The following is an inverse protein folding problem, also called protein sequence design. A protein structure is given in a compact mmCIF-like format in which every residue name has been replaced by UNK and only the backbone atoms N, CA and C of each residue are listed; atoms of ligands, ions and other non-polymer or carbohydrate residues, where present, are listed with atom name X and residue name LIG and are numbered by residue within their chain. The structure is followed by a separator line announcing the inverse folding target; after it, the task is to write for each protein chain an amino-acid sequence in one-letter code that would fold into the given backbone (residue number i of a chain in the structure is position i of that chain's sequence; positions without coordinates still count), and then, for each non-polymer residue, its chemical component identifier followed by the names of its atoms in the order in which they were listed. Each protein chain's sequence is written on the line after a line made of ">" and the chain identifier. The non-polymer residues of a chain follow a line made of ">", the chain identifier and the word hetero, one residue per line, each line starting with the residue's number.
data_IF_083327365845
#
_entry.id   IF_083327365845
#
_cell.length_a   1.000
_cell.length_b   1.000
_cell.length_c   1.000
_cell.angle_alpha   90.00
_cell.angle_beta   90.00
_cell.angle_gamma   90.00
#
_symmetry.space_group_name_H-M   'P 1'
#
loop_
_entity.id
_entity.type
_entity.pdbx_description
1 polymer ?
#
# COMPACT_ATOMS: atom_id res chain seq x y z
N UNK A 1 9.62 -11.79 10.73
CA UNK A 1 9.47 -12.55 9.72
C UNK A 1 8.09 -12.75 9.69
N UNK A 2 7.37 -13.29 8.58
CA UNK A 2 5.85 -12.96 8.09
C UNK A 2 5.79 -14.28 8.16
N UNK A 3 4.61 -15.21 7.86
CA UNK A 3 4.17 -16.27 8.02
C UNK A 3 4.45 -17.26 6.77
N UNK A 4 3.99 -16.44 5.50
CA UNK A 4 5.09 -16.63 4.00
C UNK A 4 5.71 -16.02 3.17
N UNK A 5 6.60 -14.74 4.03
CA UNK A 5 7.74 -14.09 3.25
C UNK A 5 8.80 -13.74 4.08
N UNK A 6 9.79 -13.49 3.74
CA UNK A 6 11.02 -12.54 4.28
C UNK A 6 10.29 -11.23 3.76
N UNK A 7 10.80 -9.89 4.96
CA UNK A 7 10.86 -9.27 4.62
C UNK A 7 12.16 -8.06 4.95
N UNK A 8 12.86 -7.16 4.08
CA UNK A 8 14.21 -7.42 4.15
C UNK A 8 13.30 -5.65 5.21
N UNK A 9 13.74 -5.53 6.54
CA UNK A 9 13.14 -4.48 7.23
C UNK A 9 14.26 -3.39 7.75
N UNK A 10 14.59 -1.91 7.54
CA UNK A 10 15.03 -0.87 8.11
C UNK A 10 14.05 0.06 9.29
N UNK A 11 14.52 0.06 10.28
CA UNK A 11 13.67 1.28 10.90
C UNK A 11 14.29 2.58 11.35
N UNK A 12 13.32 3.74 11.13
CA UNK A 12 14.05 5.00 11.02
C UNK A 12 13.09 5.76 11.83
N UNK A 13 13.89 6.24 12.86
CA UNK A 13 12.95 6.85 13.93
C UNK A 13 13.66 8.89 14.10
N UNK A 14 13.16 9.57 14.98
CA UNK A 14 13.74 10.58 15.09
C UNK A 14 12.65 11.55 16.26
N UNK A 15 13.19 12.31 16.93
CA UNK A 15 12.49 13.37 17.69
C UNK A 15 11.73 14.58 16.61
N UNK A 16 10.10 14.45 17.37
CA UNK A 16 9.30 15.26 16.61
C UNK A 16 9.62 16.98 17.21
N UNK A 17 10.04 17.82 16.02
CA UNK A 17 10.31 19.27 16.70
C UNK A 17 8.86 19.84 17.36
N UNK A 18 9.41 20.53 17.92
CA UNK A 18 8.50 20.97 19.52
C UNK A 18 7.32 21.94 18.72
N UNK A 19 7.17 22.10 17.55
CA UNK A 19 5.88 23.22 16.95
C UNK A 19 5.60 21.85 15.36
N UNK A 20 5.30 21.01 16.18
CA UNK A 20 4.88 19.67 14.95
C UNK A 20 3.94 18.76 15.45
N UNK A 21 3.41 18.27 14.87
CA UNK A 21 2.17 17.18 15.55
C UNK A 21 2.24 16.20 14.64
N UNK A 22 1.61 15.06 14.76
CA UNK A 22 1.51 13.50 14.54
C UNK A 22 1.28 13.69 12.87
N UNK A 23 -0.11 14.35 12.70
CA UNK A 23 -0.42 14.70 11.09
C UNK A 23 0.60 15.40 10.40
N UNK A 24 1.23 16.04 11.09
CA UNK A 24 2.24 16.94 9.99
C UNK A 24 3.16 16.26 9.76
N UNK A 25 3.53 14.90 10.56
CA UNK A 25 4.46 13.97 10.11
C UNK A 25 4.05 12.84 9.15
N UNK A 26 2.33 12.96 9.12
CA UNK A 26 1.90 11.86 8.15
C UNK A 26 1.98 12.76 6.81
N UNK A 27 1.37 13.93 6.59
CA UNK A 27 1.35 14.77 5.60
C UNK A 27 3.09 14.18 4.57
N UNK A 28 3.93 15.23 5.90
CA UNK A 28 5.33 15.02 4.97
C UNK A 28 5.67 13.64 4.78
N UNK A 29 5.52 12.80 5.14
CA UNK A 29 5.82 11.60 4.63
C UNK A 29 5.02 10.77 3.54
N UNK A 30 3.55 10.97 3.79
CA UNK A 30 2.76 10.31 2.77
C UNK A 30 3.16 10.36 1.22
N UNK A 31 2.61 10.09 0.29
CA UNK A 31 2.40 8.61 0.36
C UNK A 31 3.81 8.07 0.27
N UNK A 32 3.87 6.61 0.88
CA UNK A 32 4.93 5.65 1.07
C UNK A 32 5.62 5.56 0.34
N UNK A 33 7.01 5.44 0.54
CA UNK A 33 8.07 5.35 -0.97
C UNK A 33 7.88 4.32 -1.75
N UNK A 34 7.43 2.89 -0.62
CA UNK A 34 7.56 1.39 -1.23
C UNK A 34 6.47 1.07 -1.97
N UNK A 35 5.32 2.28 -1.98
CA UNK A 35 3.96 2.19 -3.41
C UNK A 35 3.94 3.25 -4.22
N UNK A 36 5.23 4.67 -4.26
CA UNK A 36 5.04 5.27 -5.00
C UNK A 36 6.54 5.24 -6.21
N UNK A 37 7.50 5.10 -5.56
CA UNK A 37 8.77 5.22 -5.88
C UNK A 37 9.95 6.57 -5.53
N UNK A 38 10.80 6.10 -5.87
CA UNK A 38 12.06 7.44 -6.01
C UNK A 38 12.82 8.15 -7.17
N UNK A 39 12.82 9.85 -7.52
CA UNK A 39 12.35 10.37 -6.33
C UNK A 39 10.64 10.47 -6.10
N UNK A 40 10.37 10.58 -5.05
CA UNK A 40 9.08 10.90 -4.91
C UNK A 40 8.13 11.51 -5.96
N UNK A 41 7.89 12.47 -6.36
CA UNK A 41 6.90 13.44 -7.22
C UNK A 41 7.29 12.94 -7.95
N UNK A 42 8.25 12.63 -8.98
CA UNK A 42 8.16 12.07 -10.49
C UNK A 42 7.69 10.89 -10.36
N UNK A 43 8.10 9.56 -9.74
CA UNK A 43 7.45 8.33 -9.78
C UNK A 43 5.90 8.71 -9.58
N UNK A 44 5.53 9.56 -9.24
CA UNK A 44 3.77 9.77 -8.68
C UNK A 44 3.26 10.19 -9.91
N UNK A 45 3.69 11.34 -10.79
CA UNK A 45 3.35 11.40 -12.04
C UNK A 45 3.81 10.24 -13.36
N UNK A 46 4.75 9.74 -13.21
CA UNK A 46 4.84 8.48 -13.92
C UNK A 46 3.45 7.57 -14.22
N UNK A 47 3.12 7.54 -12.28
CA UNK A 47 2.31 6.61 -12.26
C UNK A 47 0.85 7.04 -12.55
N UNK A 48 0.68 8.61 -12.60
CA UNK A 48 -0.52 9.05 -12.78
C UNK A 48 -0.81 9.30 -14.37
N UNK A 49 0.09 9.23 -15.01
CA UNK A 49 0.12 9.26 -16.59
C UNK A 49 -0.02 7.64 -16.99
N UNK A 50 0.14 6.66 -16.21
CA UNK A 50 -0.20 5.45 -16.99
C UNK A 50 -0.86 4.50 -15.76
N UNK A 51 -1.75 4.98 -15.18
CA UNK A 51 -2.79 3.98 -14.46
C UNK A 51 -4.11 4.57 -15.24
N UNK A 52 -5.15 3.80 -15.80
CA UNK A 52 -6.19 4.32 -16.01
C UNK A 52 -7.14 5.18 -14.80
N UNK A 53 -6.91 5.22 -14.06
CA UNK A 53 -8.23 5.47 -12.67
C UNK A 53 -7.20 5.64 -11.34
N UNK A 54 -7.88 6.53 -10.70
CA UNK A 54 -7.15 6.93 -9.36
C UNK A 54 -7.19 5.69 -8.52
N UNK A 55 -5.73 5.85 -7.64
CA UNK A 55 -6.08 4.61 -6.46
C UNK A 55 -7.00 4.81 -5.36
N UNK A 56 -7.32 5.54 -5.36
CA UNK A 56 -8.69 5.66 -4.15
C UNK A 56 -8.07 5.74 -2.82
N UNK A 57 -8.56 4.12 -2.22
CA UNK A 57 -7.88 3.57 -0.76
C UNK A 57 -6.20 3.03 -1.04
N UNK A 58 -6.15 2.25 -2.56
CA UNK A 58 -4.66 1.94 -2.45
C UNK A 58 -4.02 2.43 -2.12
N UNK A 59 -2.65 2.34 -1.52
CA UNK A 59 -1.72 3.00 -1.50
C UNK A 59 -1.61 3.80 -0.60
N UNK A 60 -2.74 4.06 0.35
CA UNK A 60 -3.23 5.29 0.98
C UNK A 60 -2.65 4.57 2.65
N UNK A 61 -3.45 5.40 3.66
CA UNK A 61 -2.87 4.84 4.82
C UNK A 61 -4.00 4.65 5.61
N UNK A 62 -4.40 4.02 6.13
CA UNK A 62 -5.30 3.23 7.48
C UNK A 62 -4.80 3.34 8.85
N UNK A 63 -5.58 3.89 9.57
CA UNK A 63 -5.25 4.13 11.05
C UNK A 63 -6.14 4.34 12.16
N UNK A 64 -5.03 5.28 13.68
CA UNK A 64 -5.79 5.84 14.37
C UNK A 64 -4.90 6.89 14.94
N UNK A 65 -5.90 7.84 15.43
CA UNK A 65 -5.28 9.45 16.30
C UNK A 65 -5.75 9.41 16.92
N UNK A 66 -5.39 9.31 18.40
CA UNK A 66 -5.77 9.84 19.71
C UNK A 66 -5.77 10.92 20.51
N UNK A 67 -6.39 11.33 21.33
CA UNK A 67 -7.02 12.69 22.18
C UNK A 67 -4.97 12.85 22.71
N UNK A 68 -4.03 11.98 22.69
CA UNK A 68 -3.17 12.32 23.45
C UNK A 68 -1.95 12.77 22.28
N UNK A 69 -2.30 12.83 21.14
CA UNK A 69 -1.32 13.22 19.81
C UNK A 69 -0.70 11.94 19.57
N UNK A 70 -0.95 10.51 19.99
CA UNK A 70 -0.54 9.22 19.51
C UNK A 70 -0.99 8.85 18.18
N UNK A 71 -0.43 8.32 16.86
CA UNK A 71 -0.77 7.85 15.91
C UNK A 71 -0.08 6.75 15.58
N UNK A 72 -0.99 5.72 14.97
CA UNK A 72 -0.48 4.65 14.01
C UNK A 72 -1.46 4.29 13.24
N UNK A 73 -0.51 3.86 11.89
CA UNK A 73 -1.03 4.29 10.12
C UNK A 73 -0.31 2.76 9.74
N UNK A 74 -0.92 2.09 9.08
CA UNK A 74 -0.69 1.05 8.03
C UNK A 74 -1.09 1.92 6.68
N UNK A 75 -0.12 1.47 5.59
CA UNK A 75 -0.29 1.59 4.05
C UNK A 75 -1.32 0.33 3.91
N UNK A 76 -2.14 1.18 2.91
CA UNK A 76 -3.27 0.24 2.72
C UNK A 76 -3.06 -0.47 1.57
N UNK A 77 -2.27 -1.57 1.41
CA UNK A 77 -2.21 -2.26 0.77
C UNK A 77 -3.01 -4.40 1.36
N UNK A 78 -2.63 -5.01 0.23
CA UNK A 78 -3.61 -6.46 0.68
C UNK A 78 -4.72 -5.80 1.18
N UNK A 79 -6.18 -4.73 0.87
CA UNK A 79 -7.10 -4.79 1.23
C UNK A 79 -7.77 -5.10 -0.05
N UNK A 80 -8.86 -5.14 0.28
CA UNK A 80 -10.07 -5.36 -0.43
C UNK A 80 -11.06 -3.94 0.29
N UNK A 81 -11.43 -3.21 -1.22
CA UNK A 81 -12.45 -2.30 -0.64
C UNK A 81 -14.15 -2.56 -1.52
N UNK A 82 -15.04 -2.92 -0.36
CA UNK A 82 -16.08 -3.62 -1.35
C UNK A 82 -17.17 -2.20 -1.32
N UNK A 83 -17.85 -2.46 -2.65
CA UNK A 83 -18.43 -1.00 -2.53
C UNK A 83 -20.18 -1.68 -3.49
N UNK A 84 -20.89 -1.82 -2.51
CA UNK A 84 -21.75 -2.31 -3.09
C UNK A 84 -22.12 -4.05 -3.22
N UNK A 85 -22.20 -4.44 -4.25
CA UNK A 85 -21.61 -5.70 -4.80
C UNK A 85 -20.50 -5.81 -5.30
N UNK A 86 -19.75 -5.12 -5.32
CA UNK A 86 -18.40 -4.86 -5.84
C UNK A 86 -17.44 -5.54 -5.05
N UNK A 87 -16.16 -5.69 -5.59
CA UNK A 87 -14.80 -5.91 -4.29
C UNK A 87 -13.77 -5.53 -5.71
N UNK A 88 -13.45 -4.52 -5.05
CA UNK A 88 -12.00 -4.34 -5.74
C UNK A 88 -10.74 -4.42 -4.42
N UNK A 89 -10.27 -5.31 -5.90
CA UNK A 89 -8.33 -5.95 -5.58
C UNK A 89 -7.37 -5.06 -5.99
N UNK A 90 -6.51 -4.77 -5.72
CA UNK A 90 -5.03 -3.45 -6.05
C UNK A 90 -4.01 -3.88 -5.37
N UNK A 91 -3.04 -4.33 -6.79
CA UNK A 91 -1.70 -4.56 -6.53
C UNK A 91 -0.80 -3.93 -7.35
N UNK A 92 0.36 -4.05 -6.65
CA UNK A 92 1.76 -3.56 -7.58
C UNK A 92 2.64 -3.79 -7.41
N UNK A 93 3.63 -3.97 -7.95
CA UNK A 93 5.21 -3.87 -8.36
C UNK A 93 6.08 -2.97 -8.18
N UNK A 94 6.80 -3.18 -7.30
CA UNK A 94 8.77 -2.43 -7.56
C UNK A 94 9.33 -1.96 -8.65
N UNK A 95 9.33 -1.31 -9.87
CA UNK A 95 9.78 -0.97 -11.10
C UNK A 95 11.58 -1.08 -10.94
N UNK A 96 12.27 -1.27 -11.21
CA UNK A 96 13.70 -1.23 -10.89
C UNK A 96 14.13 -1.60 -12.58
N UNK A 97 15.57 -0.96 -12.91
CA UNK A 97 15.73 -1.14 -14.38
C UNK A 97 16.26 -2.86 -14.44
N UNK A 98 16.67 -3.73 -13.56
CA UNK A 98 16.59 -4.85 -14.32
C UNK A 98 15.48 -5.48 -14.29
N UNK A 99 14.46 -5.27 -13.54
CA UNK A 99 13.06 -5.72 -13.34
C UNK A 99 13.06 -6.44 -14.72
N UNK A 100 11.92 -7.54 -15.00
CA UNK A 100 11.21 -8.89 -15.79
C UNK A 100 10.38 -8.29 -15.93
N UNK A 101 9.80 -8.15 -16.87
CA UNK A 101 7.73 -7.57 -16.72
C UNK A 101 6.70 -8.74 -16.67
N UNK A 102 7.49 -10.12 -17.39
CA UNK A 102 6.84 -10.78 -16.20
C UNK A 102 6.05 -11.62 -15.39
N UNK A 103 7.27 -11.18 -14.48
CA UNK A 103 8.04 -11.55 -13.18
C UNK A 103 7.63 -10.28 -12.77
N UNK A 104 7.22 -9.26 -12.58
CA UNK A 104 6.73 -8.38 -12.49
C UNK A 104 4.76 -8.32 -12.49
N UNK A 105 4.97 -8.87 -13.58
CA UNK A 105 3.53 -9.48 -13.50
C UNK A 105 3.07 -10.25 -12.71
N UNK A 106 3.44 -11.55 -12.13
CA UNK A 106 3.11 -12.31 -11.78
C UNK A 106 3.37 -12.32 -10.35
N UNK A 107 3.99 -11.06 -9.82
CA UNK A 107 3.97 -10.25 -8.25
C UNK A 107 2.83 -10.16 -7.72
N UNK A 108 2.39 -9.65 -9.43
CA UNK A 108 0.88 -8.48 -8.78
C UNK A 108 -0.25 -9.68 -8.31
N UNK A 109 -0.08 -10.46 -9.24
CA UNK A 109 -1.24 -11.51 -8.97
C UNK A 109 -0.92 -12.20 -8.34
N UNK A 110 0.26 -12.86 -7.97
CA UNK A 110 0.51 -13.62 -6.23
C UNK A 110 0.48 -12.53 -5.40
N UNK A 111 0.60 -11.38 -4.98
CA UNK A 111 -0.54 -10.60 -4.29
C UNK A 111 -1.33 -10.21 -3.96
N UNK A 112 -1.92 -10.25 -5.08
CA UNK A 112 -3.70 -10.38 -4.86
C UNK A 112 -4.21 -11.51 -4.69
N UNK A 113 -3.60 -12.43 -4.97
CA UNK A 113 -4.02 -13.81 -5.13
C UNK A 113 -4.77 -14.41 -3.59
N UNK A 114 -3.75 -14.16 -2.24
CA UNK A 114 -4.30 -14.17 -1.03
C UNK A 114 -5.29 -13.66 -0.48
N UNK A 115 -6.08 -12.07 -0.89
CA UNK A 115 -7.16 -11.83 -1.02
C UNK A 115 -8.91 -12.71 -1.90
N UNK A 116 -8.12 -12.75 -3.09
CA UNK A 116 -9.18 -13.59 -3.93
C UNK A 116 -9.90 -15.00 -3.27
N UNK A 117 -8.25 -15.53 -3.12
CA UNK A 117 -8.47 -16.78 -2.28
C UNK A 117 -9.43 -16.79 -0.67
N UNK A 118 -9.17 -15.40 0.33
CA UNK A 118 -9.92 -15.46 1.15
C UNK A 118 -11.51 -14.89 1.18
N UNK A 119 -11.77 -14.32 0.32
CA UNK A 119 -12.81 -14.27 -0.23
C UNK A 119 -14.00 -15.07 -1.28
N UNK A 120 -13.35 -16.34 -1.61
CA UNK A 120 -13.85 -17.61 -2.06
C UNK A 120 -14.06 -18.68 -1.24
N UNK A 121 -13.09 -18.32 0.04
CA UNK A 121 -13.39 -19.34 1.23
C UNK A 121 -14.29 -18.52 1.86
N UNK A 122 -14.59 -17.18 2.18
CA UNK A 122 -15.63 -16.22 3.21
C UNK A 122 -17.09 -16.95 2.03
N UNK A 123 -17.06 -17.03 0.91
CA UNK A 123 -17.96 -16.84 0.11
C UNK A 123 -19.14 -18.34 0.43
N UNK A 124 -17.93 -19.18 0.91
CA UNK A 124 -18.45 -20.75 0.96
C UNK A 124 -18.34 -21.41 -0.24
N UNK A 125 -17.59 -21.57 -1.20
CA UNK A 125 -17.01 -22.26 -2.15
C UNK A 125 -18.57 -22.14 -3.79
N UNK A 126 -18.79 -20.62 -3.58
CA UNK A 126 -19.91 -20.19 -4.71
C UNK A 126 -19.74 -19.30 -5.60
N UNK A 127 -18.50 -19.28 -6.03
CA UNK A 127 -17.78 -19.27 -7.43
C UNK A 127 -16.86 -20.56 -7.41
#
# INVERSE_FOLDING_TARGET
>A
RYSHVMHIVSSVSGLLAEDRNALQVLEACFPAGTVSGAPKVRAMEIIDELEPTRRGVYAGAVGYLDFRGNMDTCITIRTMLVTGNDVHIQAGAGIVADSVPEAEYEETVNKAKALHKAMNLAAGELL
#
